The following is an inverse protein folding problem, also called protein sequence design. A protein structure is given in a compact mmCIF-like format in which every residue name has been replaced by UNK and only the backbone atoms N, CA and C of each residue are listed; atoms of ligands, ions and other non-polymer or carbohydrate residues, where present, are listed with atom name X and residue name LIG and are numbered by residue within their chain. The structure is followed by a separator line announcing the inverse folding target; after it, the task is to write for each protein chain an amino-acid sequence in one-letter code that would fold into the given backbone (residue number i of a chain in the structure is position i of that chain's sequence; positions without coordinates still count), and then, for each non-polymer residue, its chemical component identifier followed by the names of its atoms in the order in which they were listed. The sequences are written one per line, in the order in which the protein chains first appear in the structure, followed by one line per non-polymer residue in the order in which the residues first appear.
data_IF_348585710620
#
_entry.id   IF_348585710620
#
_cell.length_a   1.000
_cell.length_b   1.000
_cell.length_c   1.000
_cell.angle_alpha   90.00
_cell.angle_beta   90.00
_cell.angle_gamma   90.00
#
_symmetry.space_group_name_H-M   'P 1'
#
loop_
_entity.id
_entity.type
_entity.pdbx_description
1 polymer ?
#
# COMPACT_ATOMS: atom_id res chain seq x y z
N UNK A 1 -6.47 14.72 1.49
CA UNK A 1 -7.87 14.26 1.18
C UNK A 1 -8.22 12.83 1.63
N UNK A 2 -7.13 12.18 1.64
CA UNK A 2 -7.72 10.42 1.97
C UNK A 2 -7.32 10.12 3.31
N UNK A 3 -6.43 11.06 4.56
CA UNK A 3 -6.40 10.67 5.96
C UNK A 3 -7.72 11.22 6.27
N UNK A 4 -8.03 11.99 5.62
CA UNK A 4 -9.62 12.40 6.41
C UNK A 4 -10.74 12.03 5.94
N UNK A 5 -10.80 11.49 4.59
CA UNK A 5 -11.64 10.68 4.23
C UNK A 5 -11.85 8.77 5.10
N UNK A 6 -10.61 8.24 5.28
CA UNK A 6 -10.17 7.56 6.34
C UNK A 6 -10.96 7.00 7.63
N UNK A 7 -10.60 8.50 8.52
CA UNK A 7 -11.34 9.05 9.47
C UNK A 7 -12.23 9.42 9.55
N UNK A 8 -13.20 9.84 8.56
CA UNK A 8 -14.33 10.39 8.67
C UNK A 8 -15.21 8.82 8.34
N UNK A 9 -14.83 8.13 7.58
CA UNK A 9 -15.59 6.41 7.63
C UNK A 9 -15.48 5.91 9.72
N UNK A 10 -14.92 6.03 9.69
CA UNK A 10 -13.94 5.37 11.37
C UNK A 10 -15.10 6.06 12.43
N UNK A 11 -15.54 7.25 11.91
CA UNK A 11 -16.27 8.35 13.05
C UNK A 11 -18.01 7.92 12.31
N UNK A 12 -18.21 8.20 11.49
CA UNK A 12 -19.63 8.33 10.91
C UNK A 12 -19.98 7.01 10.30
N UNK A 13 -19.65 6.03 10.03
CA UNK A 13 -20.12 4.47 10.03
C UNK A 13 -19.60 3.54 10.52
N UNK A 14 -20.78 3.26 11.40
CA UNK A 14 -20.80 2.11 12.28
C UNK A 14 -21.01 0.44 11.86
N UNK A 15 -20.11 0.71 10.82
CA UNK A 15 -19.65 -1.32 10.59
C UNK A 15 -18.97 -1.61 11.33
N UNK A 16 -18.25 -3.49 11.13
CA UNK A 16 -17.37 -4.31 11.58
C UNK A 16 -16.39 -3.16 10.48
N UNK A 17 -15.15 -3.78 11.14
CA UNK A 17 -13.66 -3.50 10.71
C UNK A 17 -14.05 -4.00 8.92
N UNK A 18 -14.05 -5.40 9.24
CA UNK A 18 -14.15 -5.87 7.62
C UNK A 18 -14.89 -5.10 6.40
N UNK A 19 -16.03 -4.52 6.80
CA UNK A 19 -16.56 -3.77 5.76
C UNK A 19 -16.36 -2.10 5.89
N UNK A 20 -16.43 -2.07 6.61
CA UNK A 20 -15.47 -0.64 6.96
C UNK A 20 -14.37 -0.45 5.70
N UNK A 21 -13.18 -1.58 6.13
CA UNK A 21 -11.97 -1.30 5.27
C UNK A 21 -12.64 -1.73 3.53
N UNK A 22 -13.59 -2.57 3.05
CA UNK A 22 -14.09 -2.91 2.02
C UNK A 22 -14.37 -1.41 1.39
N UNK A 23 -15.40 -0.91 2.38
CA UNK A 23 -15.83 0.45 1.63
C UNK A 23 -14.16 1.49 1.24
N UNK A 24 -13.31 1.80 2.31
CA UNK A 24 -11.94 2.17 2.42
C UNK A 24 -11.36 2.32 1.13
N UNK A 25 -11.03 0.84 1.27
CA UNK A 25 -10.75 0.48 -0.27
C UNK A 25 -11.54 0.75 -1.63
N UNK A 26 -12.81 0.90 -1.57
CA UNK A 26 -13.77 1.07 -2.68
C UNK A 26 -13.67 2.41 -2.94
N UNK A 27 -13.80 3.55 -1.96
CA UNK A 27 -13.28 5.34 -1.77
C UNK A 27 -12.11 5.48 -2.74
N UNK A 28 -11.38 4.63 -1.90
CA UNK A 28 -10.03 5.22 -2.52
C UNK A 28 -9.58 4.99 -3.80
N UNK A 29 -9.77 3.54 -4.52
CA UNK A 29 -10.27 3.16 -5.64
C UNK A 29 -10.82 4.28 -7.12
N UNK A 30 -12.04 4.65 -6.30
CA UNK A 30 -12.71 5.52 -6.74
C UNK A 30 -12.18 6.95 -6.99
N UNK A 31 -11.64 7.50 -5.59
CA UNK A 31 -10.52 8.41 -5.71
C UNK A 31 -9.54 8.92 -6.95
N UNK A 32 -8.82 7.78 -6.65
CA UNK A 32 -7.80 7.38 -7.95
C UNK A 32 -8.45 7.60 -9.13
N UNK A 33 -9.40 6.90 -9.36
CA UNK A 33 -9.78 7.15 -10.95
C UNK A 33 -10.55 8.12 -11.20
N UNK A 34 -10.82 9.00 -10.33
CA UNK A 34 -11.67 10.54 -10.50
C UNK A 34 -10.37 11.79 -10.63
N UNK A 35 -9.31 11.47 -9.99
CA UNK A 35 -8.40 11.81 -9.84
C UNK A 35 -7.18 11.58 -10.99
N UNK A 36 -7.59 11.51 -11.64
CA UNK A 36 -6.34 10.76 -12.92
C UNK A 36 -5.26 10.33 -12.29
N UNK A 37 -5.01 10.27 -11.10
CA UNK A 37 -3.66 10.24 -10.78
C UNK A 37 -3.40 8.68 -10.57
N UNK A 38 -1.89 8.61 -10.94
CA UNK A 38 -1.42 6.82 -10.33
C UNK A 38 -0.76 6.97 -9.10
N UNK A 39 -1.30 7.77 -7.91
CA UNK A 39 -1.03 7.65 -7.01
C UNK A 39 -1.48 6.58 -6.06
N UNK A 40 -0.62 5.87 -6.38
CA UNK A 40 -1.22 4.40 -5.40
C UNK A 40 -1.55 4.48 -3.98
N UNK A 41 -0.68 5.01 -2.95
CA UNK A 41 -0.33 5.33 -1.75
C UNK A 41 -1.38 6.26 -1.19
N UNK A 42 -2.50 6.46 -2.18
CA UNK A 42 -3.95 7.35 -1.59
C UNK A 42 -4.23 5.98 -0.83
N UNK A 43 -4.43 5.10 -0.98
CA UNK A 43 -5.24 3.58 -0.96
C UNK A 43 -4.26 3.69 0.73
N UNK A 44 -3.54 3.69 1.00
CA UNK A 44 -2.69 3.32 1.88
C UNK A 44 -3.42 5.00 2.90
N UNK A 45 -3.26 5.89 2.34
CA UNK A 45 -3.72 7.10 2.96
C UNK A 45 -5.32 7.11 3.89
N UNK A 46 -6.25 6.15 3.00
CA UNK A 46 -7.18 6.17 3.29
C UNK A 46 -7.75 4.90 4.10
N UNK A 47 -7.50 3.88 3.87
CA UNK A 47 -7.52 3.02 4.48
C UNK A 47 -6.85 2.64 5.80
N UNK A 48 -5.63 2.77 6.39
CA UNK A 48 -4.79 3.16 7.54
C UNK A 48 -5.35 3.85 8.62
N UNK A 49 -6.04 4.82 8.27
CA UNK A 49 -6.89 4.84 9.82
C UNK A 49 -8.39 4.25 10.08
N UNK A 50 -8.84 2.96 9.04
CA UNK A 50 -9.89 2.78 9.36
C UNK A 50 -8.82 1.66 10.19
N UNK A 51 -8.09 0.64 9.55
CA UNK A 51 -7.12 -0.74 10.08
C UNK A 51 -7.08 -0.03 11.29
N UNK A 52 -6.30 0.76 12.02
CA UNK A 52 -6.05 0.96 13.35
C UNK A 52 -7.34 2.18 14.01
N UNK A 53 -8.36 1.78 13.63
CA UNK A 53 -9.63 2.68 13.90
C UNK A 53 -9.17 3.85 14.58
N UNK A 54 -8.72 4.72 14.20
CA UNK A 54 -8.39 5.62 14.48
C UNK A 54 -8.77 6.43 14.39
N UNK A 55 -9.77 7.20 15.61
CA UNK A 55 -10.54 9.16 15.93
C UNK A 55 -9.89 10.00 16.30
N UNK A 56 -8.54 9.98 15.77
CA UNK A 56 -7.79 11.10 16.30
C UNK A 56 -7.30 12.57 15.23
N UNK A 57 -7.60 13.63 15.57
CA UNK A 57 -7.46 14.68 14.66
C UNK A 57 -5.92 14.29 14.21
N UNK A 58 -5.15 14.33 15.26
CA UNK A 58 -3.06 13.82 15.28
C UNK A 58 -3.52 13.19 13.93
N UNK A 59 -4.04 12.15 13.41
CA UNK A 59 -3.40 11.24 12.02
C UNK A 59 -3.41 12.37 10.86
N UNK A 60 -4.67 13.19 10.56
CA UNK A 60 -4.59 14.02 9.70
C UNK A 60 -3.58 15.11 9.82
N UNK A 61 -3.48 15.88 10.49
CA UNK A 61 -2.00 16.69 11.12
C UNK A 61 -0.92 16.20 10.67
N UNK A 62 -0.47 14.90 11.10
CA UNK A 62 0.48 14.13 10.92
C UNK A 62 0.50 13.90 9.03
N UNK A 63 -0.26 13.62 8.49
CA UNK A 63 -0.36 12.89 7.21
C UNK A 63 -0.48 14.48 6.33
N UNK A 64 -0.68 15.78 6.57
CA UNK A 64 -0.18 17.06 5.98
C UNK A 64 1.28 17.40 6.67
N UNK A 65 1.98 17.11 7.50
CA UNK A 65 2.98 17.64 8.11
C UNK A 65 4.18 16.76 7.37
N UNK A 66 4.04 15.11 7.29
CA UNK A 66 4.85 14.29 6.68
C UNK A 66 5.13 15.12 5.06
N UNK A 67 3.46 15.05 3.90
CA UNK A 67 3.55 15.65 2.95
C UNK A 67 4.49 16.72 2.90
N UNK A 68 4.14 18.14 3.73
CA UNK A 68 4.83 19.31 3.79
C UNK A 68 6.41 19.07 4.05
N UNK A 69 6.97 17.92 4.74
CA UNK A 69 8.43 17.69 4.91
C UNK A 69 8.77 16.80 3.85
N UNK A 70 8.18 15.95 2.93
CA UNK A 70 8.39 15.41 1.74
C UNK A 70 8.37 16.13 0.85
N UNK A 71 7.66 17.50 0.70
CA UNK A 71 7.28 18.10 -0.54
C UNK A 71 8.87 19.45 -0.50
N UNK A 72 8.79 19.76 0.80
CA UNK A 72 10.39 20.75 1.27
C UNK A 72 11.48 20.04 0.32
N UNK A 73 11.42 18.57 0.94
CA UNK A 73 12.50 18.20 0.83
C UNK A 73 13.07 17.69 -0.78
N UNK A 74 12.15 17.82 -1.45
CA UNK A 74 12.06 17.54 -2.50
C UNK A 74 12.22 19.09 -3.57
N UNK A 75 11.50 19.84 -3.27
CA UNK A 75 11.58 21.32 -3.31
C UNK A 75 13.08 21.82 -3.13
N UNK A 76 13.75 21.06 -2.03
CA UNK A 76 15.49 21.79 -1.86
C UNK A 76 16.28 20.83 -2.97
N UNK A 77 15.78 19.82 -2.86
CA UNK A 77 16.70 18.92 -4.13
C UNK A 77 16.21 19.51 -4.92
N UNK A 78 15.39 19.99 -6.18
CA UNK A 78 15.17 20.26 -7.05
C UNK A 78 15.87 21.64 -7.57
N UNK A 79 15.89 22.72 -5.82
CA UNK A 79 16.79 23.97 -5.55
C UNK A 79 17.91 23.34 -6.31
N UNK A 80 18.75 23.02 -5.80
CA UNK A 80 20.08 22.24 -5.38
C UNK A 80 20.46 21.35 -6.87
N UNK A 81 19.60 21.02 -7.65
CA UNK A 81 19.88 20.43 -9.12
C UNK A 81 19.85 18.85 -8.70
N UNK A 82 19.61 18.11 -7.64
CA UNK A 82 19.39 17.07 -7.56
C UNK A 82 18.49 16.33 -8.08
N UNK A 83 17.25 16.45 -8.10
CA UNK A 83 16.12 16.10 -8.95
C UNK A 83 15.58 16.75 -9.87
N UNK A 84 15.15 16.15 -11.16
CA UNK A 84 14.52 16.92 -11.94
C UNK A 84 12.92 17.01 -11.68
N UNK A 85 12.43 18.20 -12.52
CA UNK A 85 11.42 18.74 -12.23
C UNK A 85 10.07 17.66 -13.16
N UNK A 86 9.62 16.76 -12.53
CA UNK A 86 8.74 15.86 -12.98
C UNK A 86 7.55 16.85 -12.67
N UNK A 87 6.70 17.04 -14.11
CA UNK A 87 5.21 18.21 -13.94
C UNK A 87 4.42 16.95 -14.03
N UNK A 88 3.46 17.33 -13.21
CA UNK A 88 2.03 16.23 -13.43
C UNK A 88 1.65 16.05 -15.17
N UNK A 89 1.79 14.89 -15.33
CA UNK A 89 0.87 14.21 -16.47
C UNK A 89 -0.37 13.93 -15.88
N UNK A 90 -1.46 14.35 -16.23
CA UNK A 90 -2.51 13.87 -15.54
C UNK A 90 -2.96 12.45 -17.04
N UNK A 91 -3.58 11.04 -15.78
CA UNK A 91 -3.52 10.05 -16.91
C UNK A 91 -4.93 10.44 -17.37
N UNK A 92 -5.16 9.66 -18.95
CA UNK A 92 -5.98 9.99 -19.71
C UNK A 92 -7.28 9.70 -18.97
N UNK A 93 -8.79 9.99 -19.47
CA UNK A 93 -9.98 10.23 -19.25
C UNK A 93 -10.20 9.03 -18.61
N UNK A 94 -10.98 8.79 -17.52
CA UNK A 94 -11.09 6.69 -17.71
C UNK A 94 -12.21 6.49 -18.56
N UNK A 95 -11.78 5.46 -18.98
CA UNK A 95 -12.51 4.43 -20.04
C UNK A 95 -13.62 3.63 -19.29
N UNK A 96 -14.83 3.23 -20.17
CA UNK A 96 -15.15 1.84 -19.63
C UNK A 96 -14.33 0.74 -19.19
N UNK A 97 -13.54 0.60 -19.71
CA UNK A 97 -12.43 -0.51 -19.47
C UNK A 97 -11.84 -0.30 -17.89
N UNK A 98 -11.44 0.74 -17.65
CA UNK A 98 -11.01 1.30 -16.11
C UNK A 98 -11.84 1.85 -15.29
N UNK A 99 -13.09 1.44 -15.55
CA UNK A 99 -14.07 1.11 -14.65
C UNK A 99 -14.51 -0.24 -14.58
N UNK A 100 -14.55 -1.12 -14.95
CA UNK A 100 -14.46 -2.31 -15.11
C UNK A 100 -13.24 -3.20 -14.48
N UNK A 101 -11.92 -2.43 -14.69
CA UNK A 101 -10.59 -2.90 -14.27
C UNK A 101 -10.28 -2.48 -12.60
N UNK A 102 -10.83 -0.87 -12.37
CA UNK A 102 -11.41 -0.88 -10.70
C UNK A 102 -12.09 -1.84 -9.83
N UNK A 103 -13.24 -2.04 -10.62
CA UNK A 103 -14.08 -2.63 -10.14
C UNK A 103 -13.93 -4.28 -10.07
N UNK A 104 -13.12 -4.79 -10.52
CA UNK A 104 -12.52 -6.35 -10.67
C UNK A 104 -11.02 -5.95 -9.39
N UNK A 105 -10.69 -4.85 -9.40
CA UNK A 105 -9.38 -4.71 -8.73
C UNK A 105 -9.86 -4.25 -7.09
N UNK A 106 -11.03 -3.78 -6.48
CA UNK A 106 -12.18 -3.79 -6.18
C UNK A 106 -12.56 -5.09 -5.71
N UNK A 107 -12.96 -5.73 -6.32
CA UNK A 107 -13.63 -7.26 -5.96
C UNK A 107 -12.09 -8.10 -5.30
N UNK A 108 -11.22 -8.19 -6.27
CA UNK A 108 -10.29 -8.93 -5.74
C UNK A 108 -9.43 -8.41 -4.49
N UNK A 109 -8.99 -7.31 -4.41
CA UNK A 109 -9.05 -6.81 -2.83
C UNK A 109 -10.06 -6.94 -1.59
N UNK A 110 -11.09 -6.60 -1.99
CA UNK A 110 -11.53 -6.91 -0.63
C UNK A 110 -11.95 -8.59 -0.64
N UNK A 111 -11.81 -9.20 -1.90
CA UNK A 111 -11.60 -10.79 -0.66
C UNK A 111 -10.52 -10.94 -0.23
N UNK A 112 -9.47 -10.71 -0.50
CA UNK A 112 -8.24 -10.21 0.39
C UNK A 112 -8.40 -9.86 1.96
N UNK A 113 -9.14 -9.00 1.94
CA UNK A 113 -9.83 -8.06 3.03
C UNK A 113 -10.76 -9.36 3.68
N UNK A 114 -11.19 -9.56 3.32
CA UNK A 114 -12.00 -10.21 3.76
C UNK A 114 -11.52 -11.71 4.52
N UNK A 115 -10.48 -12.51 3.96
CA UNK A 115 -9.86 -13.18 4.12
C UNK A 115 -9.03 -13.29 5.69
N UNK A 116 -8.64 -11.89 5.52
CA UNK A 116 -7.64 -11.05 6.52
C UNK A 116 -8.56 -10.82 8.11
N UNK A 117 -9.84 -10.76 7.81
CA UNK A 117 -10.73 -10.19 8.56
C UNK A 117 -11.51 -11.65 9.55
N UNK A 118 -11.71 -12.34 8.40
CA UNK A 118 -12.30 -13.73 9.10
C UNK A 118 -11.02 -15.18 9.62
N UNK A 119 -9.35 -14.50 9.60
CA UNK A 119 -8.89 -15.39 10.46
C UNK A 119 -8.21 -14.44 11.43
N UNK A 120 -8.85 -13.23 11.82
CA UNK A 120 -8.65 -12.54 12.49
C UNK A 120 -6.78 -12.15 12.70
N UNK A 121 -6.62 -12.29 11.55
CA UNK A 121 -5.15 -11.40 11.09
C UNK A 121 -5.24 -10.29 9.81
N UNK A 122 -5.68 -9.20 9.91
CA UNK A 122 -6.26 -7.56 9.49
C UNK A 122 -4.89 -7.59 8.65
N UNK A 123 -3.20 -7.70 9.19
CA UNK A 123 -2.23 -6.95 8.90
C UNK A 123 -1.75 -7.82 7.28
N UNK A 124 -2.09 -9.36 7.18
CA UNK A 124 -2.34 -9.65 5.92
C UNK A 124 -2.92 -9.18 4.80
N UNK A 125 -4.33 -8.01 4.88
CA UNK A 125 -4.68 -6.79 4.21
C UNK A 125 -3.75 -5.50 4.68
N UNK A 126 -2.84 -5.52 5.16
CA UNK A 126 -2.51 -4.53 5.50
C UNK A 126 -2.40 -3.48 4.25
N UNK A 127 -2.47 -1.74 4.82
CA UNK A 127 -2.80 -0.60 3.86
C UNK A 127 -1.54 -0.85 3.07
N UNK A 128 -0.51 -1.29 2.96
CA UNK A 128 0.63 -0.62 1.79
C UNK A 128 0.81 -2.08 1.21
N UNK A 129 -0.04 -3.66 1.65
CA UNK A 129 -0.30 -4.03 0.76
C UNK A 129 -1.47 -3.88 -0.38
N UNK A 130 -2.03 -3.83 -0.05
CA UNK A 130 -3.23 -3.11 -0.79
C UNK A 130 -2.70 -2.12 -1.95
N UNK A 131 -1.79 -1.22 -1.27
CA UNK A 131 -1.17 -0.43 -2.28
C UNK A 131 0.04 -1.45 -3.40
N UNK A 132 0.68 -2.73 -2.65
CA UNK A 132 1.17 -3.13 -3.67
C UNK A 132 0.65 -4.15 -4.71
N UNK A 133 -0.59 -4.32 -4.29
CA UNK A 133 -1.55 -5.18 -4.98
C UNK A 133 -1.59 -4.40 -6.03
N UNK A 134 -2.10 -3.18 -6.15
CA UNK A 134 -2.33 -2.39 -7.06
C UNK A 134 -1.05 -1.95 -7.61
N UNK A 135 0.20 -2.04 -7.50
CA UNK A 135 1.78 -2.10 -8.71
C UNK A 135 1.53 -3.79 -9.15
N UNK A 136 1.44 -4.81 -8.28
CA UNK A 136 1.67 -6.34 -9.24
C UNK A 136 0.66 -6.24 -10.04
N UNK A 137 -0.30 -5.22 -10.39
CA UNK A 137 -1.62 -5.29 -11.60
C UNK A 137 -1.16 -5.40 -12.58
N UNK A 138 0.16 -4.27 -12.31
CA UNK A 138 0.82 -3.97 -13.71
C UNK A 138 1.80 -4.89 -14.50
N UNK A 139 1.43 -5.63 -15.75
CA UNK A 139 2.09 -6.49 -16.12
C UNK A 139 3.82 -6.69 -16.15
N UNK A 140 4.22 -5.45 -16.42
CA UNK A 140 5.61 -4.83 -16.34
C UNK A 140 6.42 -4.80 -15.21
N UNK A 141 5.57 -4.30 -14.52
CA UNK A 141 5.98 -4.67 -13.02
C UNK A 141 6.19 -5.92 -12.03
N UNK A 142 5.36 -6.58 -12.46
CA UNK A 142 5.71 -8.35 -11.66
C UNK A 142 6.58 -9.00 -12.72
N UNK A 143 6.51 -8.95 -14.30
CA UNK A 143 7.45 -9.67 -14.80
C UNK A 143 9.16 -8.59 -14.75
N UNK A 144 9.35 -7.68 -14.75
CA UNK A 144 10.28 -6.86 -13.91
C UNK A 144 10.70 -7.39 -12.56
N UNK A 145 10.30 -7.44 -11.53
CA UNK A 145 10.05 -7.62 -10.34
C UNK A 145 10.36 -9.63 -9.60
N UNK A 146 9.37 -10.29 -10.75
CA UNK A 146 9.57 -11.46 -10.33
C UNK A 146 9.29 -11.70 -8.90
N UNK A 147 8.06 -12.43 -8.75
CA UNK A 147 7.16 -12.88 -7.33
C UNK A 147 8.00 -13.31 -6.30
N UNK A 148 8.98 -14.22 -6.76
CA UNK A 148 9.69 -14.46 -5.15
C UNK A 148 10.36 -13.17 -4.96
N UNK A 149 10.84 -12.49 -5.86
CA UNK A 149 11.74 -11.12 -5.38
C UNK A 149 10.73 -10.00 -4.66
N UNK A 150 9.86 -10.03 -4.87
CA UNK A 150 8.68 -9.37 -4.51
C UNK A 150 8.47 -9.75 -3.19
N UNK A 151 8.58 -11.07 -3.14
CA UNK A 151 7.82 -11.51 -1.51
C UNK A 151 9.78 -11.53 -0.39
N UNK A 152 10.49 -12.17 -1.19
CA UNK A 152 11.99 -11.44 -0.37
C UNK A 152 11.82 -9.87 -0.21
N UNK A 153 12.38 -9.08 -1.11
CA UNK A 153 12.49 -7.61 -0.59
C UNK A 153 11.27 -7.24 0.16
N UNK A 154 10.13 -7.54 0.20
CA UNK A 154 8.83 -7.04 1.84
C UNK A 154 9.45 -8.44 2.61
N UNK A 155 9.61 -9.60 2.79
CA UNK A 155 10.17 -10.03 3.65
C UNK A 155 10.93 -9.10 4.36
N UNK A 156 12.09 -9.11 3.73
CA UNK A 156 13.49 -8.25 4.20
C UNK A 156 13.30 -7.49 5.14
N UNK A 157 12.55 -6.02 4.18
CA UNK A 157 11.94 -4.74 4.56
C UNK A 157 11.24 -4.89 5.96
N UNK A 158 10.28 -5.70 6.26
CA UNK A 158 9.41 -6.26 7.48
C UNK A 158 10.34 -6.39 8.23
N UNK A 159 11.49 -7.40 8.12
CA UNK A 159 12.03 -8.25 9.16
C UNK A 159 13.08 -6.89 9.69
N UNK A 160 13.53 -6.17 8.95
CA UNK A 160 14.42 -5.19 9.17
C UNK A 160 13.92 -4.00 10.03
N UNK A 161 12.37 -4.11 10.06
CA UNK A 161 11.29 -2.76 10.79
C UNK A 161 11.03 -3.71 11.69
N UNK A 162 10.71 -5.33 11.76
CA UNK A 162 10.87 -5.72 13.09
C UNK A 162 12.03 -5.50 13.75
N UNK A 163 13.11 -5.80 13.20
CA UNK A 163 14.89 -6.08 14.10
C UNK A 163 14.87 -4.31 14.68
N UNK A 164 14.64 -3.36 14.29
CA UNK A 164 14.63 -1.80 14.42
C UNK A 164 14.33 -1.50 15.86
N UNK A 165 12.69 -2.02 15.60
CA UNK A 165 11.72 -1.79 16.53
C UNK A 165 12.40 -2.29 17.82
N UNK A 166 12.44 -3.80 17.63
CA UNK A 166 12.99 -4.51 19.07
C UNK A 166 14.40 -4.15 20.00
N UNK A 167 14.64 -3.40 18.96
CA UNK A 167 16.37 -2.69 19.58
C UNK A 167 15.44 -0.76 20.18
N UNK A 168 14.68 -0.88 19.71
CA UNK A 168 13.45 0.32 20.30
C UNK A 168 13.04 -0.42 21.61
N UNK A 169 12.38 -1.13 21.77
CA UNK A 169 11.63 -1.97 23.06
C UNK A 169 12.42 -2.53 23.73
N UNK A 170 13.87 -3.19 23.55
CA UNK A 170 14.17 -3.71 24.85
C UNK A 170 15.27 -3.16 24.68
N UNK A 171 16.36 -2.47 23.79
CA UNK A 171 17.57 -1.10 23.70
C UNK A 171 17.34 -0.46 24.67
N UNK A 172 15.59 0.01 24.40
CA UNK A 172 15.69 1.54 25.16
C UNK A 172 16.28 2.97 24.32
N UNK A 173 16.16 2.89 23.13
CA UNK A 173 16.39 3.47 22.24
C UNK A 173 15.41 4.28 21.26
N UNK A 174 15.66 5.72 21.50
CA UNK A 174 14.14 6.74 20.81
C UNK A 174 13.70 6.22 19.06
N UNK A 175 12.16 5.67 19.53
CA UNK A 175 11.61 5.02 18.43
C UNK A 175 12.22 5.74 16.54
N UNK A 176 12.08 7.33 16.80
CA UNK A 176 12.83 8.41 15.68
C UNK A 176 14.60 8.04 15.13
N UNK A 177 15.32 7.17 16.05
CA UNK A 177 16.21 6.81 15.79
C UNK A 177 16.42 5.34 15.20
N UNK A 178 15.44 4.53 15.60
CA UNK A 178 15.32 3.13 14.91
C UNK A 178 15.01 3.45 14.04
N UNK A 179 13.66 4.20 13.68
CA UNK A 179 13.00 3.92 12.44
C UNK A 179 13.84 4.83 11.42
N UNK A 180 14.86 5.59 11.74
CA UNK A 180 15.41 6.24 10.77
C UNK A 180 16.56 5.51 10.29
N UNK A 181 17.15 4.54 11.37
CA UNK A 181 17.80 3.25 10.95
C UNK A 181 17.52 2.79 9.80
N UNK A 182 16.08 1.79 10.59
CA UNK A 182 15.55 1.26 9.45
C UNK A 182 14.83 1.36 7.99
N UNK A 183 14.47 2.71 7.88
CA UNK A 183 14.68 3.57 6.40
C UNK A 183 15.88 3.44 5.93
N UNK A 184 17.06 3.85 6.09
CA UNK A 184 18.11 3.61 5.37
C UNK A 184 18.48 2.31 5.38
N UNK A 185 18.40 1.31 6.04
CA UNK A 185 18.76 -0.28 5.48
C UNK A 185 17.75 -0.89 4.50
N UNK A 186 16.51 -0.19 4.88
CA UNK A 186 15.22 -0.51 3.41
C UNK A 186 15.99 -0.04 2.56
N UNK A 187 16.32 1.44 2.06
CA UNK A 187 16.99 1.95 1.07
C UNK A 187 18.36 1.22 0.62
N UNK A 188 18.75 0.64 1.49
CA UNK A 188 20.27 0.15 0.96
C UNK A 188 19.80 -1.34 -0.05
N UNK A 189 18.62 -2.17 0.96
CA UNK A 189 18.66 -2.95 0.44
C UNK A 189 17.37 -2.96 -0.84
N UNK A 190 16.61 -2.28 -1.17
CA UNK A 190 16.21 -1.96 -2.38
C UNK A 190 17.53 -2.00 -3.48
N UNK A 191 17.91 -0.90 -2.95
CA UNK A 191 19.00 -0.60 -3.83
C UNK A 191 20.08 -1.43 -4.52
N UNK A 192 20.56 -2.84 -3.44
CA UNK A 192 20.78 -3.91 -3.57
C UNK A 192 20.54 -5.15 -4.38
N UNK A 193 19.20 -4.99 -4.29
CA UNK A 193 18.05 -5.81 -4.55
C UNK A 193 17.98 -4.92 -6.56
N UNK A 194 18.15 -3.88 -6.77
CA UNK A 194 17.35 -3.34 -7.70
C UNK A 194 16.57 -3.17 -8.31
N UNK A 195 15.58 -3.07 -7.56
CA UNK A 195 14.17 -2.79 -7.10
C UNK A 195 13.92 -1.77 -6.16
N UNK A 196 12.88 -0.88 -6.99
CA UNK A 196 12.48 -0.02 -5.94
C UNK A 196 10.63 -0.20 -6.02
N UNK A 197 9.89 -0.43 -4.84
CA UNK A 197 8.71 -0.75 -4.25
C UNK A 197 8.30 0.26 -3.01
N UNK A 198 7.56 1.30 -3.66
CA UNK A 198 7.61 1.87 -2.05
C UNK A 198 6.64 1.38 -0.87
N UNK A 199 5.65 0.46 -1.68
CA UNK A 199 4.78 -0.21 -0.68
C UNK A 199 6.17 -0.91 0.41
N UNK A 200 6.96 -1.42 -0.32
CA UNK A 200 8.13 -2.20 0.89
C UNK A 200 8.94 -1.11 2.06
N UNK A 201 8.78 0.03 1.88
CA UNK A 201 9.08 1.11 2.34
C UNK A 201 8.28 1.23 3.68
N UNK A 202 7.27 1.12 3.30
CA UNK A 202 6.08 1.59 4.09
C UNK A 202 5.72 0.53 4.93
N UNK A 203 6.03 -0.68 4.76
CA UNK A 203 5.94 -1.88 5.54
C UNK A 203 6.88 -2.19 6.43
N UNK A 204 8.10 -1.23 6.57
CA UNK A 204 9.02 -1.60 7.04
C UNK A 204 9.00 -0.81 8.70
N UNK A 205 8.03 0.89 8.25
CA UNK A 205 7.45 1.82 9.31
C UNK A 205 5.89 1.51 9.92
N UNK A 206 5.36 0.72 9.21
CA UNK A 206 4.20 -0.01 9.86
C UNK A 206 4.89 -0.63 11.06
N UNK A 207 5.39 -1.41 11.31
CA UNK A 207 5.59 -2.39 12.14
C UNK A 207 5.96 -1.10 13.70
N UNK A 208 6.56 -0.22 13.73
CA UNK A 208 6.46 0.74 14.64
C UNK A 208 5.07 1.53 14.82
N UNK A 209 4.11 1.41 13.64
CA UNK A 209 2.86 1.76 14.36
C UNK A 209 1.42 0.45 14.93
N UNK A 210 1.88 -0.48 14.34
CA UNK A 210 1.16 -1.81 15.06
C UNK A 210 1.53 -2.12 16.42
N UNK A 211 3.26 -1.86 16.83
CA UNK A 211 3.96 -2.33 17.84
C UNK A 211 2.77 -2.56 19.48
N UNK A 212 2.06 -1.34 19.45
CA UNK A 212 0.92 -1.79 20.03
C UNK A 212 -0.09 -2.77 20.33
N UNK A 213 -0.21 -3.27 19.10
CA UNK A 213 -1.64 -4.74 19.06
C UNK A 213 -0.68 -6.02 19.30
N UNK A 214 1.08 -5.79 20.02
CA UNK A 214 1.51 -7.48 20.37
C UNK A 214 2.12 -8.18 19.23
N UNK A 215 1.66 -7.37 18.28
CA UNK A 215 1.96 -8.43 16.72
C UNK A 215 3.72 -8.38 16.07
N UNK A 216 4.09 -8.00 17.30
CA UNK A 216 6.01 -7.67 16.61
C UNK A 216 6.16 -8.49 16.01
N UNK A 217 6.49 -9.98 16.84
CA UNK A 217 7.64 -11.08 16.48
C UNK A 217 6.58 -11.82 15.17
N UNK A 218 5.13 -11.97 15.07
CA UNK A 218 5.04 -12.51 14.13
C UNK A 218 4.56 -11.24 13.04
N UNK A 219 4.82 -10.00 13.08
CA UNK A 219 4.75 -9.24 11.94
C UNK A 219 5.51 -9.53 10.58
N UNK A 220 6.91 -9.96 10.84
CA UNK A 220 7.31 -10.36 9.06
C UNK A 220 6.91 -11.52 8.74
N UNK A 221 6.02 -12.68 9.22
CA UNK A 221 5.66 -13.45 8.81
C UNK A 221 4.02 -13.44 8.35
N UNK A 222 3.21 -12.13 8.97
CA UNK A 222 2.39 -12.07 8.68
C UNK A 222 1.74 -11.05 6.84
N UNK A 223 2.70 -10.65 7.01
CA UNK A 223 3.29 -9.56 5.98
C UNK A 223 4.14 -10.79 4.52
N UNK A 224 4.55 -11.68 4.91
CA UNK A 224 4.88 -12.28 3.71
C UNK A 224 3.79 -12.85 3.42
N UNK A 225 3.00 -13.51 4.22
CA UNK A 225 1.36 -14.07 3.51
C UNK A 225 0.56 -13.59 3.12
N UNK A 226 0.50 -12.04 3.57
CA UNK A 226 -0.22 -11.41 2.97
C UNK A 226 -0.03 -10.82 1.70
N UNK A 227 1.93 -10.44 1.80
CA UNK A 227 2.34 -10.12 0.11
C UNK A 227 2.00 -11.45 -0.62
N UNK A 228 1.98 -13.22 -0.86
CA UNK A 228 1.76 -14.29 -1.06
C UNK A 228 0.31 -13.73 -2.08
N UNK A 229 -1.09 -13.89 -0.90
CA UNK A 229 -1.92 -13.50 -0.93
C UNK A 229 -2.72 -12.09 -2.10
N UNK A 230 -1.84 -11.42 -2.29
CA UNK A 230 -1.63 -10.10 -3.41
C UNK A 230 -1.31 -10.50 -4.35
N UNK A 231 -0.26 -11.04 -4.23
CA UNK A 231 0.34 -11.42 -5.69
C UNK A 231 -0.58 -12.70 -6.62
N UNK A 232 -1.13 -13.55 -5.71
CA UNK A 232 -2.50 -14.19 -6.27
C UNK A 232 -3.25 -13.55 -6.88
N UNK A 233 -4.15 -12.70 -5.72
CA UNK A 233 -5.24 -12.12 -6.30
C UNK A 233 -4.61 -11.02 -7.37
N UNK A 234 -3.50 -10.58 -7.68
CA UNK A 234 -3.16 -9.10 -8.62
C UNK A 234 -2.92 -10.72 -10.48
N UNK A 235 -2.48 -12.08 -9.98
CA UNK A 235 -2.29 -12.94 -11.17
C UNK A 235 -3.43 -12.96 -11.80
N UNK A 236 -4.47 -13.72 -10.34
CA UNK A 236 -6.12 -14.29 -11.29
C UNK A 236 -6.52 -12.85 -11.76
N UNK A 237 -6.67 -11.45 -10.80
CA UNK A 237 -6.77 -9.79 -11.69
C UNK A 237 -6.42 -10.24 -13.24
N UNK A 238 -5.12 -10.15 -13.33
CA UNK A 238 -4.80 -9.91 -14.94
C UNK A 238 -4.88 -11.32 -16.06
N UNK A 239 -5.38 -12.54 -15.48
CA UNK A 239 -5.69 -13.18 -16.57
C UNK A 239 -6.96 -13.38 -16.18
N UNK A 240 -8.37 -12.98 -15.37
CA UNK A 240 -9.84 -12.30 -16.21
C UNK A 240 -9.58 -11.29 -17.43
N UNK A 241 -8.88 -10.12 -17.24
CA UNK A 241 -9.09 -9.21 -18.00
C UNK A 241 -8.48 -10.05 -19.38
N UNK A 242 -7.15 -10.36 -19.18
CA UNK A 242 -6.81 -11.02 -20.33
C UNK A 242 -7.19 -11.92 -21.23
N UNK A 243 -8.52 -12.89 -20.35
CA UNK A 243 -9.82 -13.52 -20.85
C UNK A 243 -11.25 -12.55 -21.33
N UNK A 244 -11.28 -11.48 -20.35
CA UNK A 244 -12.22 -10.78 -21.19
C UNK A 244 -11.94 -10.09 -22.30
N UNK A 245 -10.84 -9.43 -22.52
CA UNK A 245 -10.23 -8.92 -23.87
C UNK A 245 -10.40 -10.02 -25.48
N UNK A 246 -10.05 -11.06 -25.02
CA UNK A 246 -10.13 -12.06 -26.15
C UNK A 246 -11.36 -12.97 -25.98
N UNK A 247 -12.54 -12.68 -25.28
CA UNK A 247 -14.02 -13.02 -25.86
C UNK A 247 -14.40 -11.49 -27.01
N UNK A 248 -14.00 -10.10 -26.43
CA UNK A 248 -14.70 -9.05 -26.70
C UNK A 248 -14.16 -9.72 -28.05
N UNK A 249 -12.49 -9.26 -28.39
CA UNK A 249 -11.73 -9.87 -29.91
C UNK A 249 -12.61 -10.77 -31.05
N UNK A 250 -13.08 -12.01 -30.12
CA UNK A 250 -13.94 -12.84 -30.88
C UNK A 250 -14.88 -13.05 -31.04
N UNK A 251 -15.86 -11.98 -30.03
CA UNK A 251 -17.26 -11.33 -30.99
C UNK A 251 -17.34 -10.90 -31.57
N UNK A 252 -16.54 -9.95 -32.15
CA UNK A 252 -16.25 -8.90 -33.34
C UNK A 252 -15.66 -9.76 -34.29
N UNK A 253 -15.39 -10.75 -34.76
CA UNK A 253 -14.99 -11.71 -35.50
C UNK A 253 -16.16 -12.72 -36.14
N UNK A 254 -16.98 -12.76 -35.23
CA UNK A 254 -17.85 -13.83 -35.64
C UNK A 254 -19.49 -12.81 -35.73
#
# INVERSE_FOLDING_TARGET
IGAVTGMLIVRLIPLPLMLQMMLAFLIASLLLLISQTGFAPMISAVVLPVMLQSRSVVYPVSAVLLTATVLGMRLLAERFGYVEKHAFTPLPKPSKQDQADMLLCWVCGSAVIAAACISGVKLLAAPPLLVAFTEFRKPETLEKLHPAKAVLLIGCCAAVGTGCLSLSVYGGLPVFVTASAAMLMTACIMRKIGIYLPPAAALTILVFLVSKDGVMWTYPLQIIIGTILMIAAARMHILIIRFMENRKLNTQHS
#
